data_IF_505743917810
#
_entry.id   IF_505743917810
#
_cell.length_a   1.000
_cell.length_b   1.000
_cell.length_c   1.000
_cell.angle_alpha   90.00
_cell.angle_beta   90.00
_cell.angle_gamma   90.00
#
_symmetry.space_group_name_H-M   'P 1'
#
loop_
_entity.id
_entity.type
_entity.pdbx_description
1 polymer ?
#
# COMPACT_ATOMS: atom_id res chain seq x y z
N UNK A 1 3.78 -28.59 -16.28
CA UNK A 1 2.99 -29.01 -14.74
C UNK A 1 4.03 -28.15 -13.81
N UNK A 2 4.73 -27.64 -13.89
CA UNK A 2 5.43 -26.83 -13.32
C UNK A 2 5.20 -25.40 -13.27
N UNK A 3 4.61 -24.65 -14.10
CA UNK A 3 4.05 -23.93 -14.51
C UNK A 3 2.93 -23.66 -14.27
N UNK A 4 1.87 -24.78 -14.40
CA UNK A 4 0.64 -24.93 -13.76
C UNK A 4 0.76 -24.68 -11.98
N UNK A 5 1.52 -25.28 -11.71
CA UNK A 5 1.92 -25.54 -9.96
C UNK A 5 1.94 -23.42 -9.82
N UNK A 6 2.58 -23.14 -10.75
CA UNK A 6 3.37 -21.90 -10.12
C UNK A 6 2.01 -20.53 -9.60
N UNK A 7 1.31 -20.81 -11.54
CA UNK A 7 -0.24 -19.74 -11.25
C UNK A 7 -1.03 -20.16 -10.51
N UNK A 8 -1.48 -21.60 -9.93
CA UNK A 8 -2.49 -22.03 -8.78
C UNK A 8 -1.62 -21.18 -7.79
N UNK A 9 -0.78 -21.46 -7.32
CA UNK A 9 0.13 -20.84 -6.00
C UNK A 9 -0.07 -19.28 -6.76
N UNK A 10 0.08 -18.65 -6.84
CA UNK A 10 -0.28 -17.05 -7.70
C UNK A 10 -1.37 -16.65 -7.36
N UNK A 11 -2.11 -17.37 -7.99
CA UNK A 11 -3.61 -17.19 -8.08
C UNK A 11 -4.24 -17.08 -5.83
N UNK A 12 -3.71 -18.42 -5.25
CA UNK A 12 -4.06 -18.25 -4.16
C UNK A 12 -3.28 -17.05 -3.34
N UNK A 13 -2.23 -17.01 -3.90
CA UNK A 13 -1.49 -15.87 -2.95
C UNK A 13 -2.76 -14.32 -2.93
N UNK A 14 -2.76 -14.37 -4.36
CA UNK A 14 -3.52 -12.82 -4.16
C UNK A 14 -5.09 -12.80 -3.86
N UNK A 15 -5.38 -13.96 -3.67
CA UNK A 15 -7.17 -13.97 -2.70
C UNK A 15 -6.83 -13.93 -1.60
N UNK A 16 -5.39 -13.97 -1.10
CA UNK A 16 -5.04 -14.49 0.31
C UNK A 16 -4.83 -12.82 0.48
N UNK A 17 -3.98 -12.32 -0.27
CA UNK A 17 -3.43 -10.66 -0.36
C UNK A 17 -4.62 -9.56 0.20
N UNK A 18 -5.61 -10.06 -0.92
CA UNK A 18 -7.01 -9.58 -1.25
C UNK A 18 -7.59 -9.59 -0.18
N UNK A 19 -7.78 -10.43 0.89
CA UNK A 19 -8.41 -11.02 2.23
C UNK A 19 -7.66 -9.64 3.12
N UNK A 20 -6.15 -9.94 3.31
CA UNK A 20 -5.67 -9.73 4.53
C UNK A 20 -5.68 -8.00 4.07
N UNK A 21 -5.17 -7.41 3.35
CA UNK A 21 -5.10 -6.46 2.84
C UNK A 21 -6.24 -5.21 2.54
N UNK A 22 -7.03 -5.90 1.25
CA UNK A 22 -7.82 -4.86 0.63
C UNK A 22 -9.18 -5.13 1.19
N UNK A 23 -9.38 -6.36 2.25
CA UNK A 23 -10.80 -6.05 2.36
C UNK A 23 -12.02 -7.21 1.72
N UNK A 24 -11.07 -8.19 1.08
CA UNK A 24 -11.98 -8.84 0.47
C UNK A 24 -13.23 -9.58 1.41
N UNK A 25 -14.03 -10.10 1.32
CA UNK A 25 -14.96 -10.67 2.25
C UNK A 25 -15.64 -9.96 3.57
N UNK A 26 -14.99 -8.43 3.75
CA UNK A 26 -15.29 -7.27 4.41
C UNK A 26 -16.37 -6.50 3.92
N UNK A 27 -17.29 -6.97 3.25
CA UNK A 27 -18.21 -5.86 2.67
C UNK A 27 -19.08 -5.84 3.35
N UNK A 28 -19.54 -4.72 3.79
CA UNK A 28 -20.71 -3.81 4.53
C UNK A 28 -21.64 -4.07 3.71
N UNK A 29 -21.79 -4.49 2.17
CA UNK A 29 -22.59 -3.36 1.57
C UNK A 29 -23.95 -4.52 1.02
N UNK A 30 -25.44 -4.62 0.98
CA UNK A 30 -25.76 -5.94 0.80
C UNK A 30 -26.31 -5.81 -0.26
N UNK A 31 -26.27 -4.69 -1.53
CA UNK A 31 -26.38 -4.49 -3.24
C UNK A 31 -25.89 -5.49 -3.45
N UNK A 32 -26.80 -6.04 -4.28
CA UNK A 32 -25.79 -7.21 -5.30
C UNK A 32 -24.74 -6.36 -6.89
N UNK A 33 -25.52 -5.60 -6.43
CA UNK A 33 -24.62 -4.60 -7.52
C UNK A 33 -22.58 -4.14 -6.66
N UNK A 34 -22.94 -4.22 -5.60
CA UNK A 34 -21.92 -3.50 -4.78
C UNK A 34 -20.66 -4.12 -4.64
N UNK A 35 -21.29 -5.53 -4.33
CA UNK A 35 -20.50 -6.63 -3.92
C UNK A 35 -19.20 -7.05 -4.47
N UNK A 36 -20.07 -7.80 -6.46
CA UNK A 36 -18.93 -7.67 -7.07
C UNK A 36 -17.89 -6.95 -7.46
N UNK A 37 -18.66 -5.60 -7.38
CA UNK A 37 -17.51 -4.59 -7.41
C UNK A 37 -16.31 -3.87 -6.21
N UNK A 38 -16.83 -4.11 -5.15
CA UNK A 38 -15.71 -4.24 -3.91
C UNK A 38 -15.30 -5.02 -4.25
N UNK A 39 -15.27 -6.54 -4.87
CA UNK A 39 -14.09 -8.08 -4.92
C UNK A 39 -13.57 -7.52 -5.69
N UNK A 40 -14.19 -6.81 -7.23
CA UNK A 40 -13.22 -6.61 -8.34
C UNK A 40 -12.46 -5.55 -8.34
N UNK A 41 -12.84 -4.42 -7.24
CA UNK A 41 -11.76 -3.59 -6.57
C UNK A 41 -10.24 -4.06 -5.40
N UNK A 42 -11.06 -5.01 -4.74
CA UNK A 42 -10.19 -5.69 -4.21
C UNK A 42 -9.17 -6.73 -4.66
N UNK A 43 -9.37 -7.21 -5.72
CA UNK A 43 -8.14 -7.81 -6.57
C UNK A 43 -7.35 -6.62 -7.62
N UNK A 44 -7.99 -6.19 -7.73
CA UNK A 44 -7.10 -5.01 -8.65
C UNK A 44 -6.50 -4.34 -7.78
N UNK A 45 -6.68 -4.32 -6.70
CA UNK A 45 -5.62 -3.21 -5.55
C UNK A 45 -4.77 -4.26 -5.40
N UNK A 46 -4.70 -5.55 -5.52
CA UNK A 46 -3.40 -6.38 -5.12
C UNK A 46 -2.64 -6.12 -6.76
N UNK A 47 -3.02 -6.59 -7.69
CA UNK A 47 -1.96 -6.67 -8.37
C UNK A 47 -1.61 -4.92 -8.83
N UNK A 48 -2.42 -3.47 -8.59
CA UNK A 48 -1.85 -2.49 -8.64
C UNK A 48 -0.76 -2.50 -7.31
N UNK A 49 -0.70 -2.74 -6.30
CA UNK A 49 -0.03 -2.87 -4.89
C UNK A 49 1.45 -3.70 -5.54
N UNK A 50 1.41 -5.14 -6.09
CA UNK A 50 2.76 -5.48 -6.67
C UNK A 50 3.68 -4.78 -7.50
N UNK A 51 2.67 -4.41 -8.65
CA UNK A 51 3.27 -3.42 -9.65
C UNK A 51 4.06 -2.26 -9.27
N UNK A 52 3.23 -1.56 -8.62
CA UNK A 52 4.31 -0.21 -7.92
C UNK A 52 5.15 -0.91 -6.88
N UNK A 53 5.21 -1.66 -6.22
CA UNK A 53 6.07 -1.99 -5.48
C UNK A 53 7.69 -2.91 -6.09
N UNK A 54 7.55 -3.35 -7.37
CA UNK A 54 8.10 -3.70 -8.00
C UNK A 54 8.93 -2.51 -8.48
N UNK A 55 7.98 -1.33 -9.30
CA UNK A 55 8.60 -0.10 -10.77
C UNK A 55 9.35 0.49 -9.09
N UNK A 56 9.05 0.46 -8.18
CA UNK A 56 9.97 1.68 -7.24
C UNK A 56 10.25 1.14 -6.20
N UNK A 57 11.32 0.18 -6.21
CA UNK A 57 11.54 -0.55 -5.68
C UNK A 57 12.19 0.44 -4.71
N UNK A 58 12.25 0.59 -3.29
CA UNK A 58 13.13 1.09 -1.88
C UNK A 58 11.71 2.34 -1.94
N UNK A 59 11.23 2.92 -2.99
CA UNK A 59 10.59 4.48 -2.46
C UNK A 59 9.20 3.71 -1.35
N UNK A 60 8.37 2.56 -1.43
CA UNK A 60 7.41 1.83 -1.14
C UNK A 60 7.70 1.35 0.25
N UNK A 61 8.79 0.68 0.15
CA UNK A 61 9.07 -0.66 1.15
C UNK A 61 9.12 -1.66 0.39
N UNK A 62 8.63 -2.73 1.21
CA UNK A 62 8.90 -4.13 0.49
C UNK A 62 7.44 -5.26 0.66
N UNK A 63 6.55 -4.61 1.14
CA UNK A 63 5.38 -4.82 1.59
C UNK A 63 3.96 -4.38 0.92
N UNK A 64 3.10 -5.01 0.95
CA UNK A 64 1.61 -4.14 1.23
C UNK A 64 1.56 -3.08 1.93
N UNK A 65 1.62 -3.84 3.58
CA UNK A 65 1.87 -3.18 4.76
C UNK A 65 2.93 -1.18 4.43
N UNK A 66 3.86 -1.71 3.94
CA UNK A 66 4.99 -0.64 4.12
C UNK A 66 3.81 0.58 3.03
N UNK A 67 3.47 0.15 1.74
CA UNK A 67 2.93 0.75 0.78
C UNK A 67 1.75 1.66 0.96
N UNK A 68 0.72 0.77 2.04
CA UNK A 68 -0.52 1.44 2.65
C UNK A 68 0.21 2.44 3.56
N UNK A 69 1.09 2.22 4.48
CA UNK A 69 2.16 3.19 5.48
C UNK A 69 2.41 4.43 4.43
N UNK A 70 3.25 3.82 3.63
CA UNK A 70 4.11 5.66 2.61
C UNK A 70 2.20 6.28 2.42
N UNK A 71 1.70 5.37 1.44
CA UNK A 71 0.28 6.66 1.21
C UNK A 71 -0.26 7.49 2.46
N UNK A 72 -1.11 6.55 3.17
CA UNK A 72 -0.89 6.95 4.67
C UNK A 72 -0.23 8.32 5.30
N UNK A 73 0.93 8.33 4.76
CA UNK A 73 1.56 9.32 5.27
C UNK A 73 1.74 10.61 4.47
N UNK A 74 1.55 10.48 3.25
CA UNK A 74 1.61 11.21 1.83
C UNK A 74 -0.14 11.84 2.63
N UNK A 75 -0.44 11.57 2.79
CA UNK A 75 -2.04 11.85 2.87
C UNK A 75 -1.82 12.69 3.86
N UNK A 76 -1.63 12.28 5.52
CA UNK A 76 -1.34 13.53 6.45
C UNK A 76 -0.57 14.71 7.03
N UNK A 77 0.55 13.86 5.82
CA UNK A 77 1.85 15.22 5.43
C UNK A 77 1.22 16.20 4.42
N UNK A 78 0.56 16.01 3.53
CA UNK A 78 0.02 17.33 2.67
C UNK A 78 -1.10 17.55 3.20
N UNK A 79 -2.08 16.85 4.21
CA UNK A 79 -2.99 18.03 4.75
C UNK A 79 -2.68 18.50 6.06
N UNK A 80 -1.44 18.32 6.53
CA UNK A 80 -0.95 18.86 7.37
C UNK A 80 -0.47 20.36 7.01
N UNK A 81 0.02 20.22 5.86
CA UNK A 81 1.17 21.64 5.58
C UNK A 81 -0.06 22.33 5.26
N UNK A 82 -1.23 21.76 3.99
CA UNK A 82 -2.21 22.48 3.87
C UNK A 82 -2.75 23.63 5.36
N UNK A 83 -3.11 22.99 6.39
CA UNK A 83 -3.66 23.37 7.64
C UNK A 83 -2.84 24.59 8.11
N UNK A 84 -1.60 24.28 7.81
CA UNK A 84 -0.28 24.82 7.91
C UNK A 84 -0.35 26.60 7.56
N UNK A 85 -0.93 26.36 6.21
CA UNK A 85 -1.15 27.07 4.64
C UNK A 85 0.36 27.30 4.51
N UNK A 86 1.28 26.10 4.11
CA UNK A 86 2.69 26.21 3.63
C UNK A 86 2.56 25.67 2.17
N UNK A 87 2.93 26.01 1.41
CA UNK A 87 3.47 25.55 0.07
C UNK A 87 4.81 25.11 -0.26
N UNK A 88 5.49 23.98 0.68
CA UNK A 88 6.59 23.72 0.27
C UNK A 88 7.03 23.29 -1.07
N UNK A 89 8.28 23.38 -1.19
CA UNK A 89 8.61 22.39 -2.65
C UNK A 89 8.36 20.81 -2.79
N UNK A 90 7.54 20.38 -4.39
CA UNK A 90 7.17 19.13 -3.95
C UNK A 90 8.36 18.24 -3.55
N UNK A 91 9.70 18.47 -3.92
CA UNK A 91 10.95 17.60 -3.37
C UNK A 91 10.76 17.38 -1.87
N UNK A 92 10.38 18.98 -1.29
CA UNK A 92 11.04 18.12 0.55
C UNK A 92 9.65 17.50 0.79
N UNK A 93 8.48 17.65 0.04
CA UNK A 93 7.23 16.84 0.55
C UNK A 93 7.56 15.61 0.57
N UNK A 94 7.86 15.22 -1.21
CA UNK A 94 8.72 13.61 -1.23
C UNK A 94 9.39 13.36 0.01
N UNK A 95 10.54 14.31 0.45
CA UNK A 95 11.46 13.42 1.39
C UNK A 95 10.54 13.31 2.92
N UNK A 96 9.90 14.28 3.06
CA UNK A 96 8.86 14.47 4.25
C UNK A 96 8.29 13.07 4.43
N UNK A 97 7.56 12.61 3.53
CA UNK A 97 6.34 11.65 2.83
C UNK A 97 7.74 10.15 3.39
N UNK A 98 8.60 10.32 2.98
CA UNK A 98 9.64 9.07 3.12
C UNK A 98 9.93 9.08 4.42
N UNK A 99 10.33 9.53 5.22
CA UNK A 99 11.12 9.77 6.31
C UNK A 99 9.67 9.26 7.35
N UNK A 100 8.58 10.02 7.13
CA UNK A 100 6.64 9.84 7.80
C UNK A 100 6.82 8.66 7.82
N UNK A 101 6.62 7.81 6.80
CA UNK A 101 5.85 6.17 6.19
C UNK A 101 7.23 5.39 6.85
N UNK A 102 8.44 5.98 6.78
CA UNK A 102 9.39 4.48 7.60
C UNK A 102 9.12 4.96 8.80
N UNK A 103 8.68 5.67 9.57
CA UNK A 103 8.17 5.39 11.45
C UNK A 103 7.01 4.64 11.26
N UNK A 104 6.10 3.92 10.47
CA UNK A 104 5.15 3.09 10.50
C UNK A 104 5.31 1.66 9.77
N UNK A 105 6.64 1.97 9.14
CA UNK A 105 6.73 0.47 8.54
C UNK A 105 6.97 -0.79 9.68
N UNK A 106 5.83 -1.63 9.44
CA UNK A 106 6.45 -2.84 10.54
C UNK A 106 7.65 -3.71 10.01
N UNK A 107 8.14 -3.64 8.61
CA UNK A 107 9.48 -4.51 8.26
C UNK A 107 10.19 -3.97 7.98
N UNK A 108 10.54 -2.47 8.64
CA UNK A 108 11.86 -2.07 8.84
C UNK A 108 13.06 -2.53 9.76
N UNK A 109 13.51 -3.77 9.36
CA UNK A 109 14.37 -4.26 10.43
C UNK A 109 15.92 -4.05 10.40
N UNK A 110 16.11 -3.34 9.20
CA UNK A 110 18.11 -2.93 9.14
C UNK A 110 18.08 -1.25 8.85
N UNK A 111 16.92 -0.50 9.54
CA UNK A 111 17.39 0.97 9.46
C UNK A 111 17.33 1.41 10.43
N UNK A 112 18.84 2.44 11.08
CA UNK A 112 18.79 2.58 11.91
C UNK A 112 18.26 4.07 12.26
N UNK A 113 17.20 3.90 13.13
CA UNK A 113 16.84 5.23 13.18
C UNK A 113 17.56 6.34 13.06
N UNK A 114 17.62 7.15 12.23
CA UNK A 114 17.95 8.43 11.71
C UNK A 114 18.15 8.88 12.90
N UNK A 115 19.03 9.56 13.88
CA UNK A 115 19.60 10.40 14.87
C UNK A 115 19.04 11.84 14.21
N UNK A 116 17.57 11.84 15.13
CA UNK A 116 16.82 13.50 14.68
C UNK A 116 18.23 14.56 15.05
#
# INVERSE_FOLDING_TARGET
MIEYYQLRFQIEFNFRDAKQFWGLEDFMNIKQTFVPNAANLSMFMVNLSQTLLQKKSGKFGQSINDLKSWFRASKYVQRTLKLLGQNPDPIFIENLTIQVSQMGRVNSLDHPVPEV
#
